data_IF_451487289120
#
_entry.id   IF_451487289120
#
_cell.length_a   1.000
_cell.length_b   1.000
_cell.length_c   1.000
_cell.angle_alpha   90.00
_cell.angle_beta   90.00
_cell.angle_gamma   90.00
#
_symmetry.space_group_name_H-M   'P 1'
#
loop_
_entity.id
_entity.type
_entity.pdbx_description
1 polymer ?
#
# COMPACT_ATOMS: atom_id res chain seq x y z
N UNK A 1 -4.01 -18.17 7.57
CA UNK A 1 -3.32 -17.14 7.86
C UNK A 1 -2.44 -17.27 7.35
N UNK A 2 -2.08 -15.75 6.03
CA UNK A 2 -0.43 -16.01 6.19
C UNK A 2 -0.55 -14.45 6.80
N UNK A 3 0.78 -15.07 7.12
CA UNK A 3 1.46 -13.79 7.81
C UNK A 3 1.86 -12.30 6.94
N UNK A 4 2.09 -11.17 7.96
CA UNK A 4 2.27 -10.47 6.98
C UNK A 4 3.65 -10.37 6.45
N UNK A 5 3.93 -10.04 5.34
CA UNK A 5 5.17 -10.30 4.44
C UNK A 5 5.62 -8.28 3.90
N UNK A 6 6.91 -8.31 4.51
CA UNK A 6 7.37 -7.03 4.99
C UNK A 6 8.75 -7.08 4.01
N UNK A 7 9.03 -7.94 2.86
CA UNK A 7 10.20 -8.47 2.27
C UNK A 7 9.62 -7.76 0.71
N UNK A 8 10.77 -7.76 0.12
CA UNK A 8 10.30 -7.43 -1.47
C UNK A 8 9.23 -8.14 -2.26
N UNK A 9 8.28 -8.19 -2.86
CA UNK A 9 7.05 -9.47 -3.17
C UNK A 9 7.06 -8.99 -4.68
N UNK A 10 7.29 -7.83 -5.13
CA UNK A 10 6.82 -7.53 -6.54
C UNK A 10 7.25 -7.98 -7.82
N UNK A 11 7.17 -8.76 -8.49
CA UNK A 11 7.42 -8.62 -9.42
C UNK A 11 7.81 -7.47 -10.85
N UNK A 12 9.00 -7.15 -11.42
CA UNK A 12 9.55 -6.09 -12.03
C UNK A 12 9.03 -4.75 -10.81
N UNK A 13 9.45 -4.54 -10.05
CA UNK A 13 9.34 -3.33 -8.87
C UNK A 13 9.28 -2.36 -9.66
N UNK A 14 10.39 -1.91 -10.36
CA UNK A 14 10.33 -0.53 -11.15
C UNK A 14 8.88 -0.50 -12.19
N UNK A 15 8.56 -1.50 -12.19
CA UNK A 15 7.90 -1.38 -13.19
C UNK A 15 5.85 -0.89 -12.63
N UNK A 16 6.06 -1.31 -11.01
CA UNK A 16 4.67 -0.82 -10.84
C UNK A 16 5.35 0.41 -10.02
N UNK A 17 6.69 0.28 -9.27
CA UNK A 17 6.53 2.07 -8.90
C UNK A 17 6.54 3.43 -10.45
N UNK A 18 6.95 2.73 -11.61
CA UNK A 18 6.16 4.08 -12.19
C UNK A 18 5.38 4.15 -12.44
N UNK A 19 4.43 3.07 -12.29
CA UNK A 19 2.75 3.20 -12.67
C UNK A 19 2.16 3.81 -11.40
N UNK A 20 2.25 3.75 -10.46
CA UNK A 20 2.21 4.56 -9.16
C UNK A 20 2.45 5.81 -9.40
N UNK A 21 3.77 6.02 -9.38
CA UNK A 21 4.13 7.25 -9.70
C UNK A 21 3.09 8.59 -11.29
N UNK A 22 3.06 7.75 -11.84
CA UNK A 22 2.20 8.28 -12.93
C UNK A 22 0.82 8.48 -12.67
N UNK A 23 0.27 7.55 -11.84
CA UNK A 23 -1.38 7.85 -11.45
C UNK A 23 -1.46 9.52 -10.79
N UNK A 24 0.08 9.66 -9.71
CA UNK A 24 0.22 11.07 -8.94
C UNK A 24 0.72 12.40 -9.99
N UNK A 25 0.81 12.04 -11.05
CA UNK A 25 1.19 13.08 -11.41
C UNK A 25 0.06 14.08 -11.97
N UNK A 26 0.03 15.54 -11.43
CA UNK A 26 -1.04 16.48 -11.94
C UNK A 26 -1.68 16.54 -10.95
N UNK A 27 -1.78 15.75 -9.46
CA UNK A 27 -2.44 15.58 -8.51
C UNK A 27 -2.07 17.01 -7.65
N UNK A 28 -3.00 17.63 -6.90
CA UNK A 28 -2.82 18.41 -5.57
C UNK A 28 -1.85 16.89 -4.67
N UNK A 29 -1.73 17.72 -3.55
CA UNK A 29 -1.35 17.15 -2.29
C UNK A 29 -2.26 16.25 -2.00
N UNK A 30 -3.41 16.92 -1.25
CA UNK A 30 -4.67 16.73 -1.44
C UNK A 30 -5.41 15.39 -1.71
N UNK A 31 -5.39 15.76 -3.32
CA UNK A 31 -5.89 14.72 -4.17
C UNK A 31 -4.83 13.52 -4.33
N UNK A 32 -3.62 13.22 -4.14
CA UNK A 32 -3.08 12.30 -4.14
C UNK A 32 -2.85 11.69 -2.65
N UNK A 33 -2.77 12.55 -1.45
CA UNK A 33 -3.50 11.78 -0.35
C UNK A 33 -4.72 11.04 -0.33
N UNK A 34 -5.76 11.42 -0.55
CA UNK A 34 -6.80 11.06 -0.99
C UNK A 34 -7.10 10.13 -2.23
N UNK A 35 -5.63 9.66 -3.29
CA UNK A 35 -5.79 8.78 -3.87
C UNK A 35 -5.25 7.17 -3.10
N UNK A 36 -4.23 7.81 -2.22
CA UNK A 36 -3.50 6.47 -1.45
C UNK A 36 -4.13 6.06 -0.44
N UNK A 37 -5.18 7.20 0.23
CA UNK A 37 -6.04 6.59 1.24
C UNK A 37 -7.28 5.31 0.21
N UNK A 38 -7.31 5.58 -0.88
CA UNK A 38 -8.37 4.53 -1.68
C UNK A 38 -7.81 3.24 -2.08
N UNK A 39 -6.40 3.39 -2.79
CA UNK A 39 -5.71 1.88 -2.91
C UNK A 39 -5.13 1.51 -1.83
N UNK A 40 -5.34 1.83 -0.59
CA UNK A 40 -4.74 1.23 0.64
C UNK A 40 -6.08 0.60 1.22
N UNK A 41 -7.70 1.22 0.85
CA UNK A 41 -8.73 0.35 1.13
C UNK A 41 -9.09 -0.71 0.07
N UNK A 42 -8.54 -0.54 -1.05
CA UNK A 42 -8.84 -1.53 -2.05
C UNK A 42 -7.35 -2.84 -1.72
N UNK A 43 -6.59 -2.65 -1.30
CA UNK A 43 -5.67 -3.28 -1.27
C UNK A 43 -6.08 -3.88 0.52
N UNK A 44 -6.43 -3.63 1.63
CA UNK A 44 -7.33 -4.18 2.55
C UNK A 44 -7.92 -5.32 1.95
N UNK A 45 -8.90 -4.70 1.33
CA UNK A 45 -10.43 -5.62 0.59
C UNK A 45 -9.24 -6.74 -0.01
N UNK A 46 -8.77 -6.92 -0.89
CA UNK A 46 -7.75 -7.67 -1.68
C UNK A 46 -7.07 -9.18 -0.15
N UNK A 47 -6.58 -8.50 0.39
CA UNK A 47 -5.93 -9.28 1.43
C UNK A 47 -6.91 -9.99 2.16
N UNK A 48 -8.28 -8.87 2.89
CA UNK A 48 -9.34 -9.95 3.46
C UNK A 48 -8.81 -10.16 5.13
N UNK A 49 -7.86 -10.39 5.49
CA UNK A 49 -7.56 -11.24 6.52
C UNK A 49 -6.94 -10.91 7.74
N UNK A 50 -7.84 -10.55 8.34
CA UNK A 50 -8.29 -9.48 9.64
C UNK A 50 -6.97 -9.28 10.60
N UNK A 51 -5.71 -10.25 10.90
CA UNK A 51 -4.29 -10.78 11.80
C UNK A 51 -3.56 -10.12 10.86
N UNK A 52 -3.60 -10.08 9.26
CA UNK A 52 -2.60 -9.93 8.59
C UNK A 52 -2.86 -8.27 8.24
N UNK A 53 -3.61 -7.42 8.20
CA UNK A 53 -4.26 -6.64 8.33
C UNK A 53 -4.01 -5.54 9.62
N UNK A 54 -3.75 -6.28 11.17
CA UNK A 54 -3.32 -5.84 12.13
C UNK A 54 -1.75 -5.34 12.26
N UNK A 55 -1.76 -6.58 11.79
CA UNK A 55 0.21 -6.97 12.09
C UNK A 55 0.61 -5.41 10.73
N UNK A 56 -0.10 -5.14 9.91
CA UNK A 56 0.18 -4.16 8.67
C UNK A 56 -0.01 -3.03 9.42
N UNK A 57 -1.34 -2.52 10.04
CA UNK A 57 -1.15 -1.56 11.31
C UNK A 57 0.41 -1.29 12.19
N UNK A 58 0.27 -2.17 12.25
CA UNK A 58 1.21 -2.20 13.85
C UNK A 58 2.77 -1.74 13.19
N UNK A 59 3.19 -2.46 12.36
CA UNK A 59 4.52 -2.42 11.29
C UNK A 59 4.49 -0.52 10.98
N UNK A 60 3.00 -0.20 10.67
CA UNK A 60 3.06 0.81 9.94
C UNK A 60 3.28 2.02 11.14
N UNK A 61 2.54 1.36 12.15
CA UNK A 61 2.96 2.62 13.60
C UNK A 61 4.13 2.32 13.84
N UNK A 62 5.20 1.40 13.97
CA UNK A 62 6.26 1.14 14.47
C UNK A 62 7.39 2.46 13.73
N UNK A 63 7.44 3.57 14.39
CA UNK A 63 8.16 4.46 14.05
C UNK A 63 9.88 3.99 13.89
N UNK A 64 10.95 4.25 12.59
CA UNK A 64 12.11 3.84 12.98
C UNK A 64 12.45 5.18 13.16
#
# INVERSE_FOLDING_TARGET
MAKLNTKPNIAAPDDFYADLLAIHDGLSKEESDALNARLILILANHVGDRETLAEALAAAQARN
#
